data_IF_906289041473
#
_entry.id   IF_906289041473
#
_cell.length_a   1.000
_cell.length_b   1.000
_cell.length_c   1.000
_cell.angle_alpha   90.00
_cell.angle_beta   90.00
_cell.angle_gamma   90.00
#
_symmetry.space_group_name_H-M   'P 1'
#
loop_
_entity.id
_entity.type
_entity.pdbx_description
1 polymer ?
#
# COMPACT_ATOMS: atom_id res chain seq x y z
N UNK A 1 15.13 -63.75 0.48
CA UNK A 1 14.11 -63.22 1.29
C UNK A 1 13.57 -61.39 1.42
N UNK A 2 12.88 -61.20 1.01
CA UNK A 2 12.49 -59.96 0.76
C UNK A 2 12.34 -59.03 2.24
N UNK A 3 12.40 -57.91 2.10
CA UNK A 3 12.72 -57.24 3.83
C UNK A 3 10.93 -56.54 3.43
N UNK A 4 10.45 -56.47 5.38
CA UNK A 4 10.06 -55.94 5.37
C UNK A 4 8.96 -54.42 4.96
N UNK A 5 8.04 -54.21 4.68
CA UNK A 5 7.61 -53.15 3.73
C UNK A 5 7.39 -52.20 5.16
N UNK A 6 8.19 -51.02 5.64
CA UNK A 6 7.76 -50.12 6.83
C UNK A 6 6.41 -49.80 6.76
N UNK A 7 5.74 -49.82 7.95
CA UNK A 7 4.24 -49.39 7.85
C UNK A 7 4.12 -47.65 8.40
N UNK A 8 3.27 -47.11 7.66
CA UNK A 8 3.79 -45.47 7.58
C UNK A 8 2.71 -45.27 8.72
N UNK A 9 3.35 -44.43 9.78
CA UNK A 9 2.10 -43.68 11.01
C UNK A 9 1.19 -43.42 10.45
N UNK A 10 0.15 -43.65 11.22
CA UNK A 10 -1.32 -43.52 11.37
C UNK A 10 -1.31 -41.55 12.04
N UNK A 11 -1.80 -40.96 10.79
CA UNK A 11 -1.60 -39.78 11.90
C UNK A 11 -3.03 -39.60 12.71
N UNK A 12 -2.61 -38.93 13.89
CA UNK A 12 -3.23 -38.67 15.30
C UNK A 12 -5.01 -38.04 14.68
N UNK A 13 -5.70 -38.47 14.89
CA UNK A 13 -7.05 -37.19 14.75
C UNK A 13 -7.01 -35.89 14.74
N UNK A 14 -7.77 -35.43 14.13
CA UNK A 14 -7.75 -34.06 14.38
C UNK A 14 -8.87 -33.49 15.71
N UNK A 15 -7.86 -33.26 16.67
CA UNK A 15 -7.78 -32.14 17.94
C UNK A 15 -8.90 -31.47 17.68
N UNK A 16 -10.01 -31.21 18.27
CA UNK A 16 -10.64 -30.02 18.70
C UNK A 16 -10.04 -28.73 18.25
N UNK A 17 -9.52 -28.23 17.28
CA UNK A 17 -9.10 -27.02 17.04
C UNK A 17 -10.36 -25.75 16.28
N UNK A 18 -11.23 -26.25 15.90
CA UNK A 18 -12.06 -24.94 15.36
C UNK A 18 -12.56 -24.27 15.96
N UNK A 19 -12.72 -23.77 17.55
CA UNK A 19 -13.12 -22.95 18.15
C UNK A 19 -12.55 -21.30 18.19
N UNK A 20 -11.49 -21.85 18.50
CA UNK A 20 -10.40 -20.69 18.67
C UNK A 20 -9.96 -19.85 17.46
N UNK A 21 -9.96 -20.59 16.26
CA UNK A 21 -10.02 -20.41 14.89
C UNK A 21 -10.77 -19.53 14.35
N UNK A 22 -11.93 -19.93 14.72
CA UNK A 22 -13.27 -19.25 14.17
C UNK A 22 -13.50 -17.70 14.86
N UNK A 23 -12.86 -17.53 16.36
CA UNK A 23 -13.54 -16.43 17.22
C UNK A 23 -12.61 -15.26 16.65
N UNK A 24 -11.16 -15.29 16.09
CA UNK A 24 -10.27 -14.68 15.25
C UNK A 24 -10.92 -13.63 14.23
N UNK A 25 -11.47 -14.62 13.04
CA UNK A 25 -11.69 -14.42 11.97
C UNK A 25 -13.31 -13.34 11.90
N UNK A 26 -14.03 -13.78 13.36
CA UNK A 26 -15.26 -13.00 13.66
C UNK A 26 -14.51 -11.65 14.60
N UNK A 27 -13.68 -11.72 15.02
CA UNK A 27 -13.35 -10.48 15.72
C UNK A 27 -12.64 -9.50 14.34
N UNK A 28 -12.18 -10.60 13.49
CA UNK A 28 -11.84 -9.36 12.15
C UNK A 28 -12.53 -8.82 11.27
N UNK A 29 -13.83 -9.50 11.46
CA UNK A 29 -15.08 -9.18 10.29
C UNK A 29 -15.90 -8.07 11.26
N UNK A 30 -15.72 -8.08 12.79
CA UNK A 30 -16.62 -7.27 13.41
C UNK A 30 -15.55 -6.33 13.34
N UNK A 31 -14.34 -5.84 13.25
CA UNK A 31 -13.33 -4.73 13.62
C UNK A 31 -13.95 -4.28 11.96
N UNK A 32 -13.94 -5.13 11.05
CA UNK A 32 -14.28 -4.45 8.90
C UNK A 32 -15.74 -3.27 9.69
N UNK A 33 -16.19 -4.31 10.05
CA UNK A 33 -18.11 -3.98 10.86
C UNK A 33 -18.02 -2.26 11.20
N UNK A 34 -17.54 -2.67 12.43
CA UNK A 34 -17.27 -1.18 12.94
C UNK A 34 -16.82 -0.25 12.67
N UNK A 35 -15.94 -0.49 11.82
CA UNK A 35 -14.87 0.56 11.09
C UNK A 35 -16.01 1.22 9.73
N UNK A 36 -16.66 0.18 9.52
CA UNK A 36 -18.14 0.93 8.44
C UNK A 36 -18.77 1.44 9.52
N UNK A 37 -19.16 1.37 9.90
CA UNK A 37 -19.66 2.00 11.34
C UNK A 37 -20.04 3.13 11.73
N UNK A 38 -18.42 3.95 11.53
CA UNK A 38 -17.49 5.10 11.50
C UNK A 38 -18.29 6.12 10.82
N UNK A 39 -18.99 5.25 9.56
CA UNK A 39 -19.34 6.75 8.07
C UNK A 39 -21.21 6.51 8.50
N UNK A 40 -21.31 5.73 9.25
CA UNK A 40 -23.14 6.23 9.74
C UNK A 40 -23.28 6.23 11.05
N UNK A 41 -22.34 6.26 11.83
CA UNK A 41 -22.62 6.72 13.43
C UNK A 41 -21.44 7.47 14.30
N UNK A 42 -20.41 8.47 14.11
CA UNK A 42 -19.17 8.79 14.48
C UNK A 42 -19.17 8.54 16.02
N UNK A 43 -20.41 8.55 16.63
CA UNK A 43 -20.57 8.33 18.41
C UNK A 43 -20.29 7.56 18.91
N UNK A 44 -21.03 6.08 18.31
CA UNK A 44 -20.38 5.25 18.56
C UNK A 44 -19.34 4.60 18.38
N UNK A 45 -18.77 4.66 17.07
CA UNK A 45 -17.19 4.16 16.87
C UNK A 45 -16.09 4.79 17.47
N UNK A 46 -16.47 5.91 18.07
CA UNK A 46 -15.55 6.64 19.23
C UNK A 46 -15.45 5.89 20.49
N UNK A 47 -16.48 5.24 21.04
CA UNK A 47 -16.46 4.21 21.89
C UNK A 47 -16.51 2.80 22.03
N UNK A 48 -16.64 2.60 20.53
CA UNK A 48 -16.88 0.24 20.64
C UNK A 48 -15.28 0.77 19.61
N UNK A 49 -14.70 1.40 19.52
CA UNK A 49 -13.25 1.17 18.95
C UNK A 49 -12.38 1.17 20.00
N UNK A 50 -12.05 1.90 20.63
CA UNK A 50 -10.87 1.88 22.20
C UNK A 50 -11.35 0.70 22.87
N UNK A 51 -12.79 0.49 22.81
CA UNK A 51 -13.28 -0.92 23.77
C UNK A 51 -12.50 -2.12 23.08
N UNK A 52 -12.45 -2.16 21.45
CA UNK A 52 -12.42 -3.47 21.10
C UNK A 52 -10.75 -3.48 21.32
N UNK A 53 -9.92 -2.37 20.88
CA UNK A 53 -8.27 -2.53 21.17
C UNK A 53 -7.94 -2.88 22.86
N UNK A 54 -9.19 -2.05 23.84
CA UNK A 54 -8.96 -2.52 25.19
C UNK A 54 -8.61 -3.67 25.54
N UNK A 55 -9.83 -4.52 24.77
CA UNK A 55 -10.35 -6.18 25.00
C UNK A 55 -9.36 -6.35 24.26
N UNK A 56 -8.67 -6.46 23.13
CA UNK A 56 -7.57 -7.11 22.40
C UNK A 56 -6.14 -6.84 23.49
N UNK A 57 -5.40 -6.14 23.67
CA UNK A 57 -5.01 -5.31 24.62
C UNK A 57 -4.60 -6.41 25.66
N UNK A 58 -5.60 -6.52 26.66
CA UNK A 58 -5.95 -7.51 27.71
C UNK A 58 -5.82 -8.51 27.37
N UNK A 59 -6.04 -9.07 26.54
CA UNK A 59 -5.99 -10.53 25.65
C UNK A 59 -4.33 -10.95 25.29
N UNK A 60 -3.85 -9.75 24.91
CA UNK A 60 -2.56 -10.38 24.40
C UNK A 60 -1.67 -10.09 25.74
N UNK A 61 -1.70 -8.84 27.02
CA UNK A 61 -1.38 -9.34 27.90
C UNK A 61 -1.31 -10.27 28.48
N UNK A 62 -2.48 -10.59 28.61
CA UNK A 62 -2.61 -12.13 29.67
C UNK A 62 -1.80 -13.33 28.74
N UNK A 63 -1.88 -12.95 27.47
CA UNK A 63 -0.92 -14.45 27.19
C UNK A 63 0.35 -14.21 26.74
N UNK A 64 0.84 -13.05 27.04
CA UNK A 64 1.97 -12.89 26.39
C UNK A 64 3.37 -13.19 27.37
N UNK A 65 3.16 -13.86 28.39
CA UNK A 65 4.24 -14.62 29.50
C UNK A 65 4.47 -15.78 29.20
N UNK A 66 3.01 -16.70 28.65
CA UNK A 66 2.54 -17.77 28.21
C UNK A 66 3.00 -18.48 27.18
N UNK A 67 3.65 -17.14 26.15
CA UNK A 67 4.04 -17.54 24.56
C UNK A 67 5.04 -18.81 24.44
N UNK A 68 4.68 -19.64 23.39
CA UNK A 68 5.33 -20.84 23.58
C UNK A 68 6.45 -20.71 22.89
N UNK A 69 6.29 -19.43 21.41
CA UNK A 69 7.35 -19.31 20.73
C UNK A 69 7.84 -18.21 20.99
N UNK A 70 8.44 -17.54 21.43
CA UNK A 70 9.19 -16.50 21.88
C UNK A 70 10.39 -16.52 21.65
N UNK A 71 11.29 -18.07 21.33
CA UNK A 71 12.37 -17.83 20.72
C UNK A 71 12.77 -18.02 19.26
N UNK A 72 11.27 -18.26 18.58
CA UNK A 72 11.54 -18.67 17.43
C UNK A 72 11.11 -17.08 16.89
N UNK A 73 10.46 -15.97 17.84
CA UNK A 73 9.79 -14.68 16.81
C UNK A 73 11.32 -14.20 17.29
N UNK A 74 11.97 -13.92 18.65
CA UNK A 74 13.40 -13.13 18.77
C UNK A 74 14.26 -13.99 17.64
N UNK A 75 14.49 -14.85 17.36
CA UNK A 75 15.39 -14.85 16.29
C UNK A 75 15.29 -14.38 14.44
N UNK A 76 13.46 -14.46 14.36
CA UNK A 76 13.18 -13.69 13.23
C UNK A 76 13.23 -12.45 13.45
N UNK A 77 13.24 -11.80 14.94
CA UNK A 77 13.60 -10.06 15.00
C UNK A 77 14.40 -9.62 14.19
N UNK A 78 15.53 -9.87 14.12
CA UNK A 78 16.42 -9.14 13.37
C UNK A 78 16.30 -8.85 11.81
N UNK A 79 16.11 -10.14 11.65
CA UNK A 79 16.14 -10.26 10.19
C UNK A 79 14.20 -9.24 9.56
N UNK A 80 13.11 -8.96 10.17
CA UNK A 80 12.14 -8.19 10.58
C UNK A 80 12.81 -6.44 10.40
N UNK A 81 13.61 -6.35 11.57
CA UNK A 81 14.48 -4.87 12.03
C UNK A 81 14.80 -4.47 10.66
N UNK A 82 15.63 -5.90 9.88
CA UNK A 82 16.55 -5.34 8.61
C UNK A 82 15.54 -4.89 7.24
N UNK A 83 14.55 -5.95 7.24
CA UNK A 83 13.65 -5.76 6.21
C UNK A 83 12.67 -4.28 6.51
N UNK A 84 12.44 -3.62 7.60
CA UNK A 84 11.47 -2.60 7.95
C UNK A 84 12.71 -1.35 7.56
N UNK A 85 13.95 -1.52 7.95
CA UNK A 85 14.80 -0.57 7.74
C UNK A 85 15.17 -0.36 6.28
N UNK A 86 15.35 -1.56 5.37
CA UNK A 86 15.62 -1.40 4.33
C UNK A 86 14.07 -0.91 3.40
N UNK A 87 12.73 -1.05 3.76
CA UNK A 87 11.62 -1.04 3.43
C UNK A 87 11.55 1.09 3.69
N UNK A 88 11.76 1.56 4.79
CA UNK A 88 12.29 2.65 5.00
C UNK A 88 13.80 3.41 4.55
N UNK A 89 14.13 3.09 3.96
CA UNK A 89 15.45 3.39 3.05
C UNK A 89 15.01 3.10 1.88
N UNK A 90 14.36 2.81 1.41
CA UNK A 90 13.46 2.39 -0.63
C UNK A 90 11.96 3.80 -0.02
N UNK A 91 11.67 4.12 1.04
CA UNK A 91 10.81 4.89 1.29
C UNK A 91 11.12 6.69 1.11
N UNK A 92 12.67 7.02 1.80
CA UNK A 92 13.88 7.79 1.82
C UNK A 92 13.78 7.76 0.40
N UNK A 93 14.62 7.21 -0.50
CA UNK A 93 15.26 7.54 -1.81
C UNK A 93 14.14 7.30 -2.67
N UNK A 94 12.96 7.10 -2.30
CA UNK A 94 11.86 7.84 -3.36
C UNK A 94 11.60 9.01 -3.27
N UNK A 95 10.93 9.77 -1.75
CA UNK A 95 11.11 11.02 -0.98
C UNK A 95 12.36 11.83 -1.54
N UNK A 96 13.57 11.78 -1.59
CA UNK A 96 14.55 12.08 -2.11
C UNK A 96 14.43 12.31 -3.74
N UNK A 97 14.11 11.47 -4.30
CA UNK A 97 14.50 11.21 -5.87
C UNK A 97 13.22 12.25 -6.68
N UNK A 98 11.85 12.28 -5.78
CA UNK A 98 10.74 12.95 -6.13
C UNK A 98 11.17 14.81 -5.62
N UNK A 99 11.57 15.07 -4.49
CA UNK A 99 12.31 16.53 -4.22
C UNK A 99 13.50 17.04 -4.91
N UNK A 100 13.78 16.13 -5.62
CA UNK A 100 15.60 16.40 -6.32
C UNK A 100 14.32 16.44 -7.86
N UNK A 101 13.82 16.33 -8.65
CA UNK A 101 13.02 16.96 -9.77
C UNK A 101 12.71 17.89 -9.82
N UNK A 102 12.37 18.85 -10.59
CA UNK A 102 11.82 20.11 -11.05
C UNK A 102 10.13 19.41 -10.87
N UNK A 103 9.11 19.89 -10.97
CA UNK A 103 7.97 19.52 -10.55
C UNK A 103 8.02 19.12 -11.83
N UNK A 104 7.57 17.26 -12.19
CA UNK A 104 6.85 17.60 -13.78
C UNK A 104 5.99 17.31 -13.77
N UNK A 105 5.26 17.55 -14.79
CA UNK A 105 3.51 17.77 -15.47
C UNK A 105 3.32 16.45 -15.44
N UNK A 106 2.78 16.11 -14.02
CA UNK A 106 2.32 14.62 -13.77
C UNK A 106 0.98 14.27 -14.78
N UNK A 107 1.26 13.99 -15.94
CA UNK A 107 0.05 13.44 -17.07
C UNK A 107 -0.68 12.64 -16.62
N UNK A 108 -0.23 11.97 -15.50
CA UNK A 108 -1.89 10.70 -14.89
C UNK A 108 -2.56 11.83 -14.17
N UNK A 109 -2.45 12.71 -13.34
CA UNK A 109 -3.05 13.79 -12.99
C UNK A 109 -3.69 14.55 -14.28
N UNK A 110 -3.20 14.68 -15.49
CA UNK A 110 -3.74 15.31 -16.46
C UNK A 110 -5.26 13.99 -16.82
N UNK A 111 -4.95 13.09 -17.12
CA UNK A 111 -6.16 12.33 -17.45
C UNK A 111 -6.48 11.59 -16.26
N UNK A 112 -6.46 11.79 -15.10
CA UNK A 112 -7.78 11.65 -13.87
C UNK A 112 -8.54 12.67 -14.44
N UNK A 113 -8.14 14.00 -13.92
CA UNK A 113 -8.82 15.07 -14.61
C UNK A 113 -9.81 15.32 -15.34
N UNK A 114 -8.65 15.04 -16.78
CA UNK A 114 -9.74 14.36 -18.08
C UNK A 114 -11.03 13.36 -17.76
N UNK A 115 -10.71 12.97 -17.36
CA UNK A 115 -11.39 11.63 -16.98
C UNK A 115 -12.53 11.64 -15.54
N UNK A 116 -12.53 12.50 -15.00
CA UNK A 116 -13.47 13.30 -14.17
C UNK A 116 -14.43 14.20 -14.96
N UNK A 117 -14.12 14.76 -16.08
CA UNK A 117 -14.80 15.75 -16.30
C UNK A 117 -15.53 14.91 -17.70
N UNK A 118 -14.86 13.99 -18.28
CA UNK A 118 -15.69 12.83 -18.98
C UNK A 118 -16.31 11.83 -18.33
N UNK A 119 -16.56 11.41 -17.10
CA UNK A 119 -16.98 10.32 -16.73
C UNK A 119 -18.67 10.76 -16.28
N UNK A 120 -19.58 9.84 -16.51
CA UNK A 120 -20.83 10.37 -15.49
C UNK A 120 -20.84 10.10 -14.10
N UNK A 121 -21.51 11.12 -13.69
CA UNK A 121 -21.41 11.34 -11.92
C UNK A 121 -21.77 10.24 -10.65
N UNK A 122 -22.22 9.17 -11.37
CA UNK A 122 -22.40 7.69 -10.13
C UNK A 122 -21.32 6.66 -10.85
N UNK A 123 -20.69 6.95 -11.79
CA UNK A 123 -19.21 6.40 -12.22
C UNK A 123 -17.84 6.90 -11.12
N UNK A 124 -17.55 8.12 -11.16
CA UNK A 124 -16.77 9.19 -10.48
C UNK A 124 -17.15 9.23 -8.70
N UNK A 125 -18.36 8.93 -8.32
CA UNK A 125 -18.75 8.41 -6.87
C UNK A 125 -18.41 7.17 -6.91
N UNK A 126 -18.58 6.13 -7.66
CA UNK A 126 -18.27 5.15 -7.29
C UNK A 126 -16.25 4.40 -7.42
N UNK A 127 -16.19 5.21 -8.42
CA UNK A 127 -14.29 5.11 -7.99
C UNK A 127 -13.79 6.18 -7.19
N UNK A 128 -14.87 7.06 -7.11
CA UNK A 128 -14.22 8.03 -5.49
C UNK A 128 -14.72 7.17 -4.26
N UNK A 129 -15.65 6.05 -3.98
CA UNK A 129 -16.03 5.43 -3.51
C UNK A 129 -15.14 4.80 -2.81
N UNK A 130 -14.80 5.37 -1.51
CA UNK A 130 -13.67 4.65 -0.78
C UNK A 130 -13.82 3.37 0.24
N UNK A 131 -13.60 2.15 -0.43
CA UNK A 131 -14.03 1.03 -0.75
C UNK A 131 -12.92 0.06 0.58
N UNK A 132 -11.59 0.58 0.28
CA UNK A 132 -10.40 0.21 1.20
C UNK A 132 -9.44 1.47 1.13
N UNK A 133 -9.07 2.45 2.66
CA UNK A 133 -8.26 3.32 3.00
C UNK A 133 -7.26 2.27 3.14
N UNK A 134 -5.92 2.99 2.88
CA UNK A 134 -4.82 2.15 3.72
C UNK A 134 -4.92 2.19 4.85
N UNK A 135 -6.15 2.33 6.04
CA UNK A 135 -5.79 1.95 7.63
C UNK A 135 -6.69 0.48 7.47
N UNK A 136 -7.65 0.06 6.31
CA UNK A 136 -7.82 -1.23 6.38
C UNK A 136 -6.50 -2.44 6.13
N UNK A 137 -6.11 -1.86 5.15
CA UNK A 137 -4.96 -3.09 4.95
C UNK A 137 -3.58 -2.71 6.39
N UNK A 138 -3.72 -1.67 6.97
CA UNK A 138 -2.95 -1.51 8.27
C UNK A 138 -3.50 -2.67 9.54
N UNK A 139 -4.71 -2.35 9.62
CA UNK A 139 -5.89 -3.20 10.28
C UNK A 139 -5.56 -4.73 10.01
N UNK A 140 -5.55 -4.96 8.70
CA UNK A 140 -5.64 -6.44 8.30
C UNK A 140 -4.23 -7.02 8.57
N UNK A 141 -3.50 -5.79 8.59
CA UNK A 141 -1.68 -6.37 8.92
C UNK A 141 -1.36 -6.40 10.24
N UNK A 142 -2.15 -5.72 11.45
CA UNK A 142 -2.00 -5.58 12.86
C UNK A 142 -2.79 -7.10 13.03
N UNK A 143 -4.12 -7.10 12.69
CA UNK A 143 -4.78 -8.52 13.19
C UNK A 143 -4.01 -10.04 12.43
N UNK A 144 -3.77 -9.68 11.14
CA UNK A 144 -2.07 -10.48 11.24
C UNK A 144 -1.47 -11.34 12.20
N UNK A 145 -1.20 -10.44 12.98
CA UNK A 145 0.25 -10.54 14.05
C UNK A 145 -0.59 -10.97 15.43
N UNK A 146 -2.02 -10.57 15.71
CA UNK A 146 -2.72 -11.26 16.78
C UNK A 146 -3.07 -12.62 16.19
N UNK A 147 -3.38 -13.65 15.44
CA UNK A 147 -3.71 -14.43 14.48
C UNK A 147 -2.36 -15.22 14.61
N UNK A 148 -1.00 -14.99 14.39
CA UNK A 148 0.21 -15.75 14.91
C UNK A 148 0.35 -15.53 16.51
N UNK A 149 0.25 -15.07 17.00
CA UNK A 149 0.09 -14.53 18.56
C UNK A 149 -0.83 -15.69 19.42
N UNK A 150 -1.55 -16.09 18.95
CA UNK A 150 -2.87 -16.98 19.30
C UNK A 150 -2.86 -18.35 18.55
N UNK A 151 -1.40 -18.26 17.73
CA UNK A 151 -1.14 -20.06 17.54
C UNK A 151 -2.28 -20.69 16.06
N UNK A 152 -3.28 -19.43 15.73
CA UNK A 152 -3.60 -19.17 14.34
C UNK A 152 -2.79 -20.18 13.23
N UNK A 153 -1.95 -19.59 13.42
CA UNK A 153 -1.01 -20.38 12.30
C UNK A 153 0.07 -20.92 12.80
N UNK A 154 0.02 -21.97 11.75
CA UNK A 154 1.84 -22.52 12.22
C UNK A 154 3.21 -22.34 12.53
N UNK A 155 3.39 -20.58 11.55
CA UNK A 155 4.48 -20.50 11.89
C UNK A 155 5.19 -19.12 13.01
N UNK A 156 6.41 -18.39 12.99
CA UNK A 156 6.53 -17.56 13.39
C UNK A 156 5.87 -15.95 12.51
N UNK A 157 5.35 -15.15 13.71
CA UNK A 157 4.66 -14.21 13.23
C UNK A 157 5.52 -13.14 12.35
N UNK A 158 6.70 -13.04 12.91
CA UNK A 158 7.91 -12.14 12.33
C UNK A 158 8.27 -12.64 11.45
N UNK A 159 8.71 -14.05 11.27
CA UNK A 159 8.99 -14.16 10.35
C UNK A 159 8.04 -13.64 8.83
N UNK A 160 6.62 -14.66 8.98
CA UNK A 160 5.86 -14.36 7.83
C UNK A 160 5.90 -12.68 7.57
N UNK A 161 6.01 -11.81 8.71
CA UNK A 161 5.91 -10.13 8.48
C UNK A 161 7.66 -9.91 7.81
N UNK A 162 8.51 -10.29 7.57
CA UNK A 162 9.77 -10.43 7.33
C UNK A 162 9.53 -10.34 5.82
N UNK A 163 8.99 -11.80 5.44
CA UNK A 163 9.04 -12.04 4.30
C UNK A 163 8.05 -10.87 3.02
N UNK A 164 7.15 -10.49 3.85
CA UNK A 164 5.71 -9.81 3.36
C UNK A 164 6.64 -8.00 3.38
N UNK A 165 7.23 -7.82 4.05
CA UNK A 165 7.72 -6.91 3.84
C UNK A 165 9.27 -6.27 2.72
N UNK A 166 9.88 -7.77 3.25
CA UNK A 166 11.21 -7.70 1.81
C UNK A 166 10.28 -7.61 0.67
N UNK A 167 9.48 -8.31 0.35
CA UNK A 167 9.18 -8.64 -0.89
C UNK A 167 8.43 -7.15 -1.72
N UNK A 168 7.45 -6.50 -0.60
CA UNK A 168 7.10 -5.28 -0.62
C UNK A 168 8.59 -3.92 -0.52
N UNK A 169 9.70 -4.05 0.33
CA UNK A 169 10.59 -3.57 0.01
C UNK A 169 11.11 -3.55 -1.22
N UNK A 170 11.28 -4.83 -1.78
CA UNK A 170 11.84 -4.60 -3.32
C UNK A 170 11.21 -4.22 -3.84
N UNK A 171 9.34 -4.67 -4.02
CA UNK A 171 8.75 -3.83 -5.09
C UNK A 171 9.06 -2.34 -5.31
N UNK A 172 8.81 -2.04 -4.13
CA UNK A 172 8.99 -0.16 -3.68
C UNK A 172 9.71 0.27 -4.68
N UNK A 173 11.60 -0.62 -4.11
CA UNK A 173 12.72 0.16 -4.54
C UNK A 173 13.02 -0.60 -6.40
N UNK A 174 12.68 -1.65 -6.51
CA UNK A 174 12.59 -1.49 -8.26
C UNK A 174 11.75 -0.70 -9.30
N UNK A 175 10.21 -0.32 -8.60
CA UNK A 175 9.48 0.70 -8.60
C UNK A 175 10.63 2.32 -8.69
N UNK A 176 10.92 2.51 -7.85
CA UNK A 176 11.64 3.65 -7.20
C UNK A 176 13.41 3.82 -8.52
N UNK A 177 13.69 2.62 -8.77
CA UNK A 177 14.87 2.76 -9.52
C UNK A 177 14.27 2.80 -11.25
N UNK A 178 13.00 2.31 -11.61
CA UNK A 178 12.53 2.44 -12.14
C UNK A 178 12.07 3.71 -13.27
N UNK A 179 11.75 4.82 -11.99
CA UNK A 179 10.97 6.03 -11.73
C UNK A 179 12.47 6.57 -12.03
N UNK A 180 13.25 6.59 -11.26
CA UNK A 180 14.75 7.41 -11.35
C UNK A 180 15.26 7.23 -12.75
N UNK A 181 14.97 5.71 -13.45
CA UNK A 181 15.83 5.80 -14.56
C UNK A 181 14.96 6.04 -16.12
N UNK A 182 13.85 6.36 -15.88
CA UNK A 182 13.09 6.87 -16.97
C UNK A 182 12.70 8.66 -16.68
N UNK A 183 12.55 9.10 -15.27
CA UNK A 183 12.69 10.46 -15.36
C UNK A 183 13.77 11.29 -15.25
N UNK A 184 14.55 10.89 -14.44
CA UNK A 184 16.08 11.90 -14.90
C UNK A 184 16.68 11.56 -15.72
N UNK A 185 17.22 12.93 -16.38
CA UNK A 185 17.36 13.16 -17.81
C UNK A 185 18.71 12.57 -17.73
N UNK A 186 19.19 11.37 -19.08
CA UNK A 186 19.79 11.04 -19.11
C UNK A 186 21.08 12.19 -19.01
N UNK A 187 22.40 11.58 -18.56
CA UNK A 187 23.49 12.41 -17.66
C UNK A 187 23.78 12.76 -18.99
N UNK A 188 23.86 12.82 -20.34
CA UNK A 188 23.76 13.48 -21.53
C UNK A 188 22.19 14.83 -22.19
N UNK A 189 22.06 15.33 -21.21
CA UNK A 189 21.12 16.69 -21.87
C UNK A 189 21.10 16.61 -23.33
N UNK A 190 21.74 16.44 -24.22
CA UNK A 190 21.67 16.80 -25.25
C UNK A 190 21.42 15.95 -25.99
N UNK A 191 21.26 14.51 -25.82
CA UNK A 191 20.80 13.63 -26.60
C UNK A 191 19.06 13.19 -26.04
N UNK A 192 18.80 13.82 -25.40
CA UNK A 192 17.00 13.91 -25.91
C UNK A 192 16.95 15.12 -26.37
N UNK A 193 17.20 16.41 -26.56
CA UNK A 193 16.82 18.03 -27.34
C UNK A 193 17.29 17.58 -28.89
N UNK A 194 18.06 16.37 -29.22
CA UNK A 194 19.02 16.33 -30.40
C UNK A 194 17.81 15.21 -31.05
N UNK A 195 17.20 14.30 -29.99
CA UNK A 195 16.43 13.27 -30.83
C UNK A 195 14.87 13.38 -30.59
N UNK A 196 14.45 14.28 -29.89
CA UNK A 196 13.05 14.57 -29.81
C UNK A 196 13.32 16.50 -29.50
N UNK A 197 12.24 17.19 -31.24
CA UNK A 197 11.33 18.06 -30.81
C UNK A 197 10.68 18.38 -29.66
N UNK A 198 10.94 18.60 -28.27
CA UNK A 198 10.20 18.83 -27.39
C UNK A 198 9.78 20.29 -27.61
N UNK A 199 7.85 20.48 -27.65
CA UNK A 199 7.67 22.01 -27.69
C UNK A 199 7.47 22.71 -26.21
N UNK A 200 7.61 23.59 -26.31
CA UNK A 200 8.23 25.07 -25.21
C UNK A 200 6.71 24.82 -23.91
N UNK A 201 5.74 24.00 -25.13
CA UNK A 201 4.24 24.15 -24.48
C UNK A 201 3.60 22.67 -24.67
N UNK A 202 2.40 22.27 -23.27
CA UNK A 202 1.67 21.27 -23.99
C UNK A 202 0.88 21.11 -24.57
N UNK A 203 0.50 20.67 -24.77
CA UNK A 203 -0.72 20.32 -26.11
C UNK A 203 -1.54 20.73 -25.50
N UNK A 204 -2.83 21.91 -26.46
CA UNK A 204 -3.16 22.18 -26.47
C UNK A 204 -4.96 22.10 -25.64
N UNK A 205 -5.21 20.69 -25.44
CA UNK A 205 -6.44 19.69 -24.71
C UNK A 205 -5.50 20.09 -22.59
N UNK A 206 -4.03 20.03 -22.65
CA UNK A 206 -3.95 19.81 -21.49
C UNK A 206 -3.71 20.93 -20.75
N UNK A 207 -2.90 21.76 -21.55
CA UNK A 207 -2.86 23.51 -20.50
C UNK A 207 -4.24 23.73 -20.05
N UNK A 208 -5.30 23.64 -20.08
CA UNK A 208 -6.22 24.03 -18.94
C UNK A 208 -6.05 23.07 -17.84
N UNK A 209 -5.05 22.53 -17.81
CA UNK A 209 -4.48 21.47 -16.39
C UNK A 209 -3.26 22.04 -15.70
N UNK A 210 -2.38 22.78 -16.03
CA UNK A 210 -1.53 23.19 -15.82
C UNK A 210 -1.02 24.79 -15.20
N UNK A 211 -0.11 24.74 -14.20
CA UNK A 211 -0.45 25.89 -13.23
C UNK A 211 0.12 27.44 -13.99
N UNK A 212 0.94 27.50 -15.02
CA UNK A 212 1.23 28.87 -15.50
C UNK A 212 -0.24 29.03 -16.58
N UNK A 213 -0.59 27.92 -16.84
CA UNK A 213 -2.19 28.56 -18.06
C UNK A 213 -3.70 28.58 -17.54
N UNK A 214 -3.70 27.82 -16.08
CA UNK A 214 -4.47 27.85 -14.96
C UNK A 214 -4.63 29.10 -14.27
N UNK A 215 -3.49 29.40 -14.28
CA UNK A 215 -3.67 30.41 -13.53
C UNK A 215 -3.42 32.15 -14.20
N UNK A 216 -3.24 32.22 -15.47
CA UNK A 216 -3.81 33.06 -16.26
C UNK A 216 -4.63 32.85 -17.62
N UNK A 217 -6.05 33.36 -17.43
CA UNK A 217 -6.38 32.99 -18.77
C UNK A 217 -6.17 33.97 -19.68
N UNK A 218 -5.26 34.59 -19.70
CA UNK A 218 -4.83 35.32 -20.98
C UNK A 218 -3.35 34.43 -21.80
N UNK A 219 -2.67 34.05 -21.15
CA UNK A 219 -1.77 32.92 -21.53
C UNK A 219 -2.01 31.89 -22.46
N UNK A 220 -3.25 30.96 -22.33
CA UNK A 220 -4.55 30.18 -22.46
C UNK A 220 -4.41 31.14 -24.60
N UNK A 221 -5.48 32.09 -24.33
CA UNK A 221 -5.52 33.05 -25.71
C UNK A 221 -4.53 33.50 -25.98
N UNK A 222 -3.24 33.50 -25.56
CA UNK A 222 -1.83 34.08 -26.09
C UNK A 222 -1.17 32.94 -27.15
N UNK A 223 -1.74 32.06 -26.81
CA UNK A 223 -1.07 30.64 -27.40
C UNK A 223 -1.52 30.15 -28.37
N UNK A 224 -3.05 30.41 -28.44
CA UNK A 224 -4.10 29.85 -29.59
C UNK A 224 -3.88 31.02 -30.62
N UNK A 225 -3.26 31.93 -30.48
CA UNK A 225 -3.21 33.14 -31.77
C UNK A 225 -1.67 33.18 -32.06
N UNK A 226 -0.72 32.94 -30.99
CA UNK A 226 0.39 32.40 -31.72
C UNK A 226 1.04 31.37 -32.48
N UNK A 227 -0.01 29.93 -32.11
CA UNK A 227 0.19 28.81 -33.06
C UNK A 227 -0.61 28.21 -33.56
N UNK A 228 -1.29 29.14 -34.49
CA UNK A 228 -2.38 28.37 -35.68
C UNK A 228 -0.87 27.85 -36.45
N UNK A 229 -0.94 26.97 -36.71
CA UNK A 229 0.26 25.94 -38.17
C UNK A 229 -0.64 26.16 -39.57
N UNK A 230 -1.66 27.16 -39.45
CA UNK A 230 -2.09 27.48 -40.78
C UNK A 230 -2.86 29.02 -40.54
N UNK A 231 -1.67 30.01 -41.15
CA UNK A 231 -2.32 31.06 -41.57
C UNK A 231 -2.26 30.71 -43.40
#
# INVERSE_FOLDING_TARGET
>A
MPRPKAERPVPPPASRRSLAAGGLGLAAAAYVGVDYLSRASPSLHGRLQPAIWAALALATAARAPFYRRWDAEIRAAPWFLAAMLLMLAALLCEAISVRSTAPLPDTGQWLLLALNERLPQTVVYLLRAHIISLHHYLMLFIMLGFSAFFDCIKGPGLGIGTRYMFVMAVGRFLRTITFVSTILPSARPWCAAARYKIPDHPHAWAQKYYVPYASDPRAIRRVILVDMPYG
#
